data_IF_828919050967
#
_entry.id   IF_828919050967
#
_cell.length_a   1.000
_cell.length_b   1.000
_cell.length_c   1.000
_cell.angle_alpha   90.00
_cell.angle_beta   90.00
_cell.angle_gamma   90.00
#
_symmetry.space_group_name_H-M   'P 1'
#
loop_
_entity.id
_entity.type
_entity.pdbx_description
1 polymer ?
#
# COMPACT_ATOMS: atom_id res chain seq x y z
N UNK A 1 -26.70 -3.65 34.05
CA UNK A 1 -26.63 -3.34 32.71
C UNK A 1 -25.25 -3.84 32.15
N UNK A 2 -24.50 -4.75 31.62
CA UNK A 2 -23.68 -5.05 30.48
C UNK A 2 -23.12 -4.12 29.60
N UNK A 3 -22.30 -3.92 29.30
CA UNK A 3 -21.87 -2.81 28.10
C UNK A 3 -20.34 -3.43 27.79
N UNK A 4 -20.47 -3.51 26.45
CA UNK A 4 -19.08 -4.43 25.10
C UNK A 4 -19.18 -3.68 24.30
N UNK A 5 -17.74 -3.51 23.84
CA UNK A 5 -17.37 -3.20 22.52
C UNK A 5 -17.19 -4.48 21.94
N UNK A 6 -17.45 -4.57 20.32
CA UNK A 6 -17.26 -5.36 19.83
C UNK A 6 -16.39 -4.96 18.55
N UNK A 7 -15.14 -6.05 18.14
CA UNK A 7 -14.54 -6.03 16.66
C UNK A 7 -15.74 -6.70 16.01
N UNK A 8 -16.09 -5.61 14.83
CA UNK A 8 -17.00 -6.13 13.39
C UNK A 8 -16.43 -6.55 12.23
N UNK A 9 -15.04 -5.80 11.85
CA UNK A 9 -14.22 -6.29 10.84
C UNK A 9 -13.29 -5.21 10.42
N UNK A 10 -11.96 -6.00 9.64
CA UNK A 10 -10.86 -4.75 9.07
C UNK A 10 -9.83 -5.17 9.78
N UNK A 11 -9.38 -5.86 10.74
CA UNK A 11 -8.41 -6.22 10.90
C UNK A 11 -7.52 -7.85 10.33
N UNK A 12 -6.35 -7.93 10.27
CA UNK A 12 -5.54 -9.56 10.09
C UNK A 12 -4.68 -9.64 10.97
N UNK A 13 -4.97 -8.79 11.68
CA UNK A 13 -4.22 -8.78 12.98
C UNK A 13 -4.52 -8.22 14.28
N UNK A 14 -4.07 -8.36 15.64
CA UNK A 14 -4.62 -8.06 16.66
C UNK A 14 -3.99 -6.99 16.86
N UNK A 15 -5.36 -5.89 17.75
CA UNK A 15 -5.60 -4.34 17.55
C UNK A 15 -5.54 -4.85 19.53
N UNK A 16 -4.56 -3.69 19.55
CA UNK A 16 -4.60 -3.60 20.85
C UNK A 16 -5.36 -1.77 21.17
N UNK A 17 -6.21 -1.88 22.00
CA UNK A 17 -6.96 -0.69 22.36
C UNK A 17 -7.34 -0.38 23.73
N UNK A 18 -6.83 0.60 24.42
CA UNK A 18 -7.46 1.25 25.22
C UNK A 18 -8.84 2.07 24.74
N UNK A 19 -10.26 1.74 25.54
CA UNK A 19 -11.22 2.32 25.83
C UNK A 19 -11.84 2.40 27.15
N UNK A 20 -12.66 3.93 26.93
CA UNK A 20 -13.36 4.53 28.28
C UNK A 20 -14.74 4.44 27.82
N UNK A 21 -15.83 3.43 28.65
CA UNK A 21 -16.98 3.64 28.35
C UNK A 21 -17.57 4.30 29.50
N UNK A 22 -18.36 5.61 29.55
CA UNK A 22 -18.87 6.57 30.20
C UNK A 22 -20.18 7.00 29.97
N UNK A 23 -21.06 6.91 30.72
CA UNK A 23 -22.59 7.54 31.08
C UNK A 23 -23.09 8.92 31.36
N UNK A 24 -23.98 9.64 30.40
CA UNK A 24 -23.49 11.27 30.23
C UNK A 24 -25.11 11.73 31.02
N UNK A 25 -25.20 12.63 31.66
CA UNK A 25 -26.39 13.13 31.69
C UNK A 25 -26.93 14.10 30.89
N UNK A 26 -27.78 14.65 31.80
CA UNK A 26 -28.39 15.77 30.07
C UNK A 26 -27.89 16.72 29.84
N UNK A 27 -26.57 17.41 30.55
CA UNK A 27 -26.41 18.45 30.69
C UNK A 27 -24.55 18.17 29.79
N UNK A 28 -24.68 16.76 29.32
CA UNK A 28 -23.54 16.36 28.57
C UNK A 28 -22.56 16.42 30.00
N UNK A 29 -22.68 16.73 31.29
CA UNK A 29 -21.67 16.40 32.15
C UNK A 29 -21.39 14.44 32.36
N UNK A 30 -19.72 14.21 32.69
CA UNK A 30 -20.33 12.60 32.75
C UNK A 30 -20.61 12.60 34.48
N UNK A 31 -21.62 11.69 34.47
CA UNK A 31 -21.74 11.45 36.19
C UNK A 31 -20.73 10.22 36.49
N UNK A 32 -19.73 11.29 37.30
CA UNK A 32 -18.43 10.85 37.41
C UNK A 32 -18.07 9.42 38.45
N UNK A 33 -18.63 9.14 38.96
CA UNK A 33 -18.46 7.67 39.49
C UNK A 33 -18.74 6.25 38.31
N UNK A 34 -19.36 6.45 37.00
CA UNK A 34 -19.64 5.44 36.28
C UNK A 34 -18.82 5.53 34.95
N UNK A 35 -17.85 5.58 34.91
CA UNK A 35 -16.51 6.07 33.85
C UNK A 35 -16.18 4.80 34.04
N UNK A 36 -16.05 4.01 33.22
CA UNK A 36 -14.96 2.88 33.17
C UNK A 36 -13.83 2.33 32.37
N UNK A 37 -13.21 2.03 32.31
CA UNK A 37 -11.64 2.10 31.39
C UNK A 37 -10.89 0.96 31.40
N UNK A 38 -10.49 0.44 30.43
CA UNK A 38 -9.64 -0.83 30.14
C UNK A 38 -8.86 -0.51 28.68
N UNK A 39 -7.86 -1.60 29.01
CA UNK A 39 -6.48 -1.96 27.67
C UNK A 39 -7.12 -3.35 27.62
N UNK A 40 -7.79 -3.33 26.43
CA UNK A 40 -7.88 -5.00 25.88
C UNK A 40 -7.07 -5.52 24.46
N UNK A 41 -6.69 -6.53 24.15
CA UNK A 41 -6.27 -7.09 22.79
C UNK A 41 -7.51 -7.45 22.11
N UNK A 42 -7.93 -6.83 20.85
CA UNK A 42 -9.12 -7.98 20.08
C UNK A 42 -8.30 -8.13 19.07
N UNK A 43 -8.64 -9.81 18.85
CA UNK A 43 -8.59 -10.37 17.62
C UNK A 43 -9.45 -10.32 16.45
N UNK A 44 -8.72 -10.73 15.55
CA UNK A 44 -9.92 -10.61 14.34
C UNK A 44 -11.40 -11.21 14.24
N UNK A 45 -12.08 -10.80 14.14
CA UNK A 45 -13.98 -10.99 14.65
C UNK A 45 -14.33 -11.57 15.26
N UNK A 46 -15.15 -11.49 15.94
CA UNK A 46 -16.55 -11.46 17.15
C UNK A 46 -16.08 -11.58 18.50
N UNK A 47 -14.74 -10.93 18.74
CA UNK A 47 -14.39 -10.69 20.32
C UNK A 47 -15.01 -9.25 20.85
N UNK A 48 -15.59 -9.39 22.19
CA UNK A 48 -15.77 -8.60 22.89
C UNK A 48 -14.91 -8.27 24.28
N UNK A 49 -14.80 -7.19 24.72
CA UNK A 49 -14.06 -7.15 25.63
C UNK A 49 -15.07 -5.67 26.35
N UNK A 50 -15.36 -5.49 27.58
CA UNK A 50 -16.66 -4.93 28.54
C UNK A 50 -16.71 -5.23 29.82
N UNK A 51 -17.68 -5.12 30.46
CA UNK A 51 -18.01 -5.11 31.99
C UNK A 51 -19.76 -5.95 31.90
N UNK A 52 -19.53 -6.84 32.40
CA UNK A 52 -20.86 -7.62 32.69
C UNK A 52 -21.43 -6.68 33.76
N UNK A 53 -21.21 -6.09 34.37
CA UNK A 53 -21.71 -5.35 35.50
C UNK A 53 -21.14 -3.89 35.30
N UNK A 54 -21.72 -3.09 34.21
CA UNK A 54 -21.22 -1.86 34.10
C UNK A 54 -22.24 -1.21 35.01
N UNK A 55 -23.00 -1.12 35.16
CA UNK A 55 -23.68 -0.25 35.96
C UNK A 55 -24.97 -0.86 36.57
N UNK A 56 -25.35 -0.64 37.85
CA UNK A 56 -26.82 -1.55 38.53
C UNK A 56 -27.60 -1.20 37.94
N UNK A 57 -28.68 -1.54 38.40
CA UNK A 57 -30.14 -1.68 37.90
C UNK A 57 -30.59 -0.31 38.38
N UNK A 58 -30.97 -0.56 39.85
CA UNK A 58 -31.27 0.82 40.52
C UNK A 58 -30.90 2.00 40.14
N UNK A 59 -29.18 2.10 39.63
CA UNK A 59 -28.69 3.28 39.51
C UNK A 59 -29.03 3.87 37.91
N UNK A 60 -29.45 3.01 36.57
CA UNK A 60 -29.85 3.25 35.75
C UNK A 60 -31.28 3.59 36.05
N UNK A 61 -32.01 2.80 36.72
CA UNK A 61 -33.50 3.00 36.62
C UNK A 61 -33.47 5.32 37.24
N UNK A 62 -32.53 5.67 38.43
CA UNK A 62 -32.37 6.30 38.82
C UNK A 62 -31.92 7.28 37.76
N UNK A 63 -30.89 7.47 36.97
CA UNK A 63 -30.98 7.83 35.86
C UNK A 63 -31.55 8.13 34.67
N UNK A 64 -32.38 7.13 34.40
CA UNK A 64 -33.50 7.18 33.41
C UNK A 64 -34.57 7.91 33.92
N UNK A 65 -35.39 7.66 34.86
CA UNK A 65 -36.04 8.88 35.37
C UNK A 65 -35.87 10.17 35.70
N UNK A 66 -34.67 10.67 35.53
CA UNK A 66 -34.21 11.88 35.50
C UNK A 66 -33.71 12.29 33.94
N UNK A 67 -34.05 11.23 33.14
CA UNK A 67 -33.30 11.77 31.55
C UNK A 67 -34.43 11.10 30.68
N UNK A 68 -35.59 11.36 30.74
CA UNK A 68 -36.49 11.05 29.96
C UNK A 68 -36.46 9.61 28.91
N UNK A 69 -35.91 8.76 30.51
CA UNK A 69 -36.08 7.10 29.44
C UNK A 69 -35.02 7.12 28.73
N UNK A 70 -34.44 8.08 28.51
CA UNK A 70 -33.38 8.53 27.37
C UNK A 70 -31.98 8.13 28.32
N UNK A 71 -30.59 7.28 28.11
CA UNK A 71 -29.46 7.21 28.74
C UNK A 71 -28.45 7.59 27.43
N UNK A 72 -27.19 7.72 27.50
CA UNK A 72 -26.27 8.05 26.48
C UNK A 72 -25.25 7.26 26.92
N UNK A 73 -24.06 6.48 26.15
CA UNK A 73 -23.18 5.82 26.38
C UNK A 73 -22.28 6.47 25.67
N UNK A 74 -21.43 7.33 26.40
CA UNK A 74 -19.95 7.50 25.68
C UNK A 74 -18.62 6.68 25.68
N UNK A 75 -18.14 6.66 24.40
CA UNK A 75 -17.29 5.68 24.33
C UNK A 75 -16.16 6.14 23.56
N UNK A 76 -14.86 6.89 24.26
CA UNK A 76 -13.49 7.20 24.17
C UNK A 76 -12.75 5.85 23.69
N UNK A 77 -11.93 5.79 22.21
CA UNK A 77 -11.32 5.01 21.76
C UNK A 77 -9.77 5.48 21.52
N UNK A 78 -8.81 4.78 22.13
CA UNK A 78 -7.27 5.23 21.75
C UNK A 78 -7.06 3.83 21.15
N UNK A 79 -6.51 3.55 19.66
CA UNK A 79 -5.66 2.50 19.33
C UNK A 79 -4.34 2.87 19.68
N UNK A 80 -3.80 1.57 20.42
CA UNK A 80 -2.20 1.61 20.76
C UNK A 80 -1.71 0.48 19.70
N UNK A 81 -1.30 1.50 18.70
CA UNK A 81 -0.16 0.96 17.86
C UNK A 81 1.41 0.43 18.84
N UNK A 82 1.63 -0.78 19.13
CA UNK A 82 2.65 -1.33 19.56
C UNK A 82 3.89 -0.81 18.83
N UNK A 83 4.46 0.11 18.68
CA UNK A 83 5.74 -0.05 18.34
C UNK A 83 6.57 -0.86 18.58
N UNK A 84 7.54 -2.17 17.84
CA UNK A 84 8.39 -2.59 18.33
C UNK A 84 9.63 -1.55 18.87
N UNK A 85 9.35 -1.06 20.12
CA UNK A 85 10.28 -0.78 21.19
C UNK A 85 10.91 -2.03 22.03
N UNK A 86 11.69 -2.40 21.40
CA UNK A 86 13.11 -3.62 22.25
C UNK A 86 12.83 -2.51 23.73
N UNK A 87 13.01 -3.42 24.41
CA UNK A 87 12.77 -3.17 26.39
C UNK A 87 14.25 -3.57 26.66
N UNK A 88 15.18 -2.86 26.70
CA UNK A 88 16.38 -2.79 27.56
C UNK A 88 16.98 -1.05 27.35
N UNK A 89 17.11 -0.62 28.59
CA UNK A 89 18.16 0.25 28.97
C UNK A 89 20.04 -0.06 28.43
N UNK A 90 20.44 -0.21 27.39
CA UNK A 90 21.74 0.05 26.56
C UNK A 90 21.68 1.74 26.31
N UNK A 91 23.37 1.88 26.94
CA UNK A 91 23.83 2.80 26.15
C UNK A 91 23.66 2.69 24.68
N UNK A 92 22.60 3.51 23.99
CA UNK A 92 22.90 3.84 22.91
C UNK A 92 23.47 4.38 22.07
N UNK A 93 24.30 4.06 21.62
CA UNK A 93 25.59 4.66 20.71
C UNK A 93 24.43 4.90 19.61
N UNK A 94 24.57 6.40 19.02
CA UNK A 94 23.63 6.44 18.04
C UNK A 94 24.82 6.06 16.77
N UNK A 95 23.99 4.79 16.45
CA UNK A 95 24.65 4.36 14.84
C UNK A 95 24.77 5.46 13.79
N UNK A 96 25.25 5.78 12.94
CA UNK A 96 24.99 6.63 11.99
C UNK A 96 24.37 6.16 10.86
N UNK A 97 23.30 6.93 9.86
CA UNK A 97 22.52 5.80 9.48
C UNK A 97 23.13 5.28 8.36
N UNK A 98 22.95 4.37 7.05
CA UNK A 98 23.63 3.79 6.26
C UNK A 98 23.72 5.19 5.01
N UNK A 99 25.30 5.37 4.19
CA UNK A 99 25.48 6.34 3.08
C UNK A 99 25.80 5.89 2.44
N UNK A 100 25.64 4.04 1.93
CA UNK A 100 25.87 3.48 1.35
C UNK A 100 25.21 4.09 -0.03
N UNK A 101 23.56 4.15 0.09
CA UNK A 101 22.93 4.86 -1.30
C UNK A 101 23.68 5.91 -1.68
N UNK A 102 23.94 7.07 -0.84
CA UNK A 102 24.68 8.41 -1.25
C UNK A 102 25.78 8.52 -2.11
N UNK A 103 26.68 7.36 -1.56
CA UNK A 103 28.07 6.77 -2.19
C UNK A 103 27.94 6.18 -3.64
N UNK A 104 27.07 6.02 -3.78
CA UNK A 104 26.44 4.63 -5.23
C UNK A 104 25.86 6.44 -6.14
N UNK A 105 24.90 7.10 -5.68
CA UNK A 105 24.61 8.18 -6.40
C UNK A 105 25.63 9.19 -6.90
N UNK A 106 26.50 9.25 -5.99
CA UNK A 106 27.90 10.18 -6.73
C UNK A 106 28.68 9.12 -7.50
N UNK A 107 28.76 7.91 -7.20
CA UNK A 107 29.40 7.51 -8.27
C UNK A 107 28.98 7.41 -9.45
N UNK A 108 27.73 7.54 -9.49
CA UNK A 108 26.81 7.34 -10.47
C UNK A 108 26.71 8.99 -11.33
N UNK A 109 26.68 9.81 -10.77
CA UNK A 109 27.08 11.42 -10.84
C UNK A 109 28.53 11.83 -11.69
N UNK A 110 29.70 11.42 -11.10
CA UNK A 110 30.71 11.69 -11.09
C UNK A 110 31.43 11.29 -12.51
N UNK A 111 30.73 9.92 -12.61
CA UNK A 111 30.67 9.45 -14.30
C UNK A 111 32.53 8.21 -14.44
N UNK A 112 32.89 8.12 -12.80
CA UNK A 112 34.12 7.37 -12.79
C UNK A 112 34.05 5.66 -13.13
N UNK A 113 34.54 5.37 -14.07
CA UNK A 113 34.57 3.55 -14.21
C UNK A 113 33.23 3.25 -14.86
N UNK A 114 32.30 4.26 -15.78
CA UNK A 114 31.30 4.14 -16.28
C UNK A 114 32.08 3.17 -17.58
N UNK A 115 31.26 1.86 -18.13
CA UNK A 115 31.64 0.87 -18.74
C UNK A 115 30.68 0.26 -19.87
N UNK A 116 29.58 1.46 -19.53
CA UNK A 116 28.80 0.85 -20.41
C UNK A 116 27.32 1.97 -20.87
N UNK A 117 27.09 2.19 -21.97
CA UNK A 117 26.29 3.44 -22.27
C UNK A 117 24.48 2.96 -22.70
N UNK A 118 24.06 3.22 -22.11
CA UNK A 118 22.43 3.16 -22.57
C UNK A 118 21.84 4.07 -23.41
N UNK A 119 20.90 4.02 -25.12
CA UNK A 119 20.46 4.51 -25.54
C UNK A 119 19.04 4.51 -25.46
N UNK A 120 18.23 5.69 -24.87
CA UNK A 120 17.13 5.53 -24.59
C UNK A 120 16.46 6.70 -25.01
N UNK A 121 15.39 6.35 -26.11
CA UNK A 121 15.06 7.57 -26.83
C UNK A 121 15.85 8.44 -27.42
N UNK A 122 15.94 9.79 -27.43
CA UNK A 122 16.75 10.58 -27.24
C UNK A 122 17.74 11.15 -26.54
N UNK A 123 18.06 10.56 -25.41
CA UNK A 123 19.18 10.16 -24.38
C UNK A 123 19.96 9.54 -23.47
N UNK A 124 21.11 10.02 -23.52
CA UNK A 124 22.52 8.79 -23.20
C UNK A 124 22.54 8.45 -21.83
N UNK A 125 22.70 8.06 -21.55
CA UNK A 125 22.60 7.28 -20.22
C UNK A 125 24.07 6.28 -19.83
N UNK A 126 24.89 6.83 -18.86
CA UNK A 126 26.36 6.33 -18.37
C UNK A 126 26.12 5.15 -17.17
N UNK A 127 26.60 4.06 -17.14
CA UNK A 127 25.99 3.38 -16.17
C UNK A 127 27.84 2.67 -15.71
N UNK A 128 28.00 1.52 -14.68
CA UNK A 128 28.54 0.14 -14.36
C UNK A 128 27.95 -0.63 -14.47
N UNK A 129 28.56 -1.72 -15.24
CA UNK A 129 28.17 -3.09 -15.61
C UNK A 129 27.51 -4.36 -14.31
N UNK A 130 28.82 -4.05 -13.71
CA UNK A 130 28.82 -4.96 -12.61
C UNK A 130 27.78 -4.18 -11.58
N UNK A 131 27.29 -3.29 -11.40
CA UNK A 131 26.33 -2.43 -10.61
C UNK A 131 24.50 -2.87 -11.53
N UNK A 132 24.88 -3.07 -12.61
CA UNK A 132 23.26 -3.69 -12.73
C UNK A 132 23.32 -5.13 -12.80
N UNK A 133 24.38 -5.67 -13.31
CA UNK A 133 24.16 -7.60 -13.54
C UNK A 133 23.95 -7.48 -11.64
N UNK A 134 24.27 -7.33 -10.82
CA UNK A 134 24.44 -7.19 -9.27
C UNK A 134 23.18 -7.06 -9.08
N UNK A 135 21.99 -6.49 -9.31
CA UNK A 135 20.83 -5.84 -9.23
C UNK A 135 19.15 -6.48 -9.88
N UNK A 136 20.21 -6.60 -11.47
CA UNK A 136 19.17 -7.20 -12.12
C UNK A 136 19.87 -8.18 -13.22
N UNK A 137 18.64 -9.50 -13.02
CA UNK A 137 18.96 -10.31 -13.61
C UNK A 137 19.02 -10.83 -15.37
N UNK A 138 18.24 -9.60 -15.59
CA UNK A 138 17.94 -9.43 -17.03
C UNK A 138 18.96 -8.89 -17.49
N UNK A 139 19.53 -7.27 -16.49
CA UNK A 139 20.78 -6.80 -17.26
C UNK A 139 22.31 -7.72 -17.05
N UNK A 140 22.34 -8.83 -16.05
CA UNK A 140 23.10 -9.75 -15.75
C UNK A 140 23.53 -10.42 -17.04
N UNK A 141 22.13 -11.15 -17.67
CA UNK A 141 22.29 -12.06 -18.59
C UNK A 141 22.71 -11.25 -20.27
N UNK A 142 22.28 -9.54 -20.23
CA UNK A 142 22.13 -8.58 -21.66
C UNK A 142 23.77 -8.56 -21.36
N UNK A 143 24.28 -8.18 -20.14
CA UNK A 143 25.80 -7.48 -20.28
C UNK A 143 26.70 -9.28 -19.99
N UNK A 144 26.81 -10.18 -19.49
CA UNK A 144 27.30 -11.05 -19.07
C UNK A 144 26.83 -12.56 -19.88
N UNK A 145 25.97 -12.46 -20.25
CA UNK A 145 25.63 -13.48 -21.34
C UNK A 145 26.40 -13.90 -22.45
N UNK A 146 25.79 -15.31 -22.51
CA UNK A 146 26.92 -16.21 -24.08
C UNK A 146 26.14 -15.59 -25.42
N UNK A 147 25.33 -14.59 -25.56
CA UNK A 147 25.38 -13.70 -26.78
C UNK A 147 25.38 -12.51 -26.56
N UNK A 148 26.84 -12.46 -26.40
CA UNK A 148 27.33 -11.23 -26.39
C UNK A 148 27.57 -10.22 -27.21
N UNK A 149 26.38 -9.43 -27.59
CA UNK A 149 27.06 -8.12 -29.02
C UNK A 149 28.68 -7.38 -27.91
N UNK A 150 29.86 -8.20 -28.38
CA UNK A 150 31.10 -8.32 -27.33
C UNK A 150 31.91 -7.00 -27.77
N UNK A 151 31.26 -5.83 -28.40
CA UNK A 151 31.57 -5.10 -28.43
C UNK A 151 30.99 -3.57 -29.29
N UNK A 152 29.27 -4.01 -28.56
CA UNK A 152 28.38 -2.65 -28.22
C UNK A 152 28.97 -1.94 -26.77
N UNK A 153 29.59 -0.71 -26.85
CA UNK A 153 29.45 -0.06 -25.79
C UNK A 153 28.51 0.92 -25.98
N UNK A 154 27.63 0.89 -26.59
CA UNK A 154 26.15 1.56 -26.31
C UNK A 154 25.26 0.58 -26.76
N UNK A 155 24.14 0.78 -25.89
CA UNK A 155 22.80 -0.57 -25.61
C UNK A 155 21.38 0.45 -26.05
N UNK A 156 20.69 0.07 -26.61
CA UNK A 156 19.53 0.65 -27.08
C UNK A 156 18.75 -0.12 -26.89
N UNK A 157 17.84 0.52 -25.83
CA UNK A 157 16.35 0.75 -24.94
C UNK A 157 15.37 1.09 -25.78
N UNK A 158 14.46 0.38 -26.64
CA UNK A 158 13.48 1.04 -27.63
C UNK A 158 12.11 1.43 -27.04
N UNK A 159 11.66 0.57 -26.30
CA UNK A 159 10.16 0.14 -25.28
C UNK A 159 10.18 1.07 -23.78
N UNK A 160 11.16 1.86 -23.93
CA UNK A 160 11.25 2.93 -22.50
C UNK A 160 11.53 4.35 -23.10
N UNK A 161 10.43 5.34 -22.12
CA UNK A 161 10.84 6.80 -22.19
C UNK A 161 12.45 7.19 -20.96
N UNK A 162 13.42 8.04 -21.37
CA UNK A 162 13.68 8.43 -20.40
C UNK A 162 13.26 8.66 -19.25
N UNK A 163 12.44 9.04 -18.78
CA UNK A 163 11.59 9.53 -17.74
C UNK A 163 11.35 8.59 -16.74
N UNK A 164 11.29 7.26 -17.40
CA UNK A 164 10.86 5.80 -16.66
C UNK A 164 12.76 5.56 -16.51
N UNK A 165 13.56 5.38 -17.42
CA UNK A 165 14.46 4.54 -17.57
C UNK A 165 15.16 5.52 -15.81
N UNK A 166 15.36 6.66 -15.82
CA UNK A 166 16.13 7.36 -15.07
C UNK A 166 15.58 7.01 -13.95
N UNK A 167 14.43 7.17 -13.01
CA UNK A 167 14.12 6.10 -11.78
C UNK A 167 14.74 4.87 -12.08
N UNK A 168 14.49 3.83 -13.18
CA UNK A 168 14.56 2.37 -12.95
C UNK A 168 16.11 2.80 -12.21
N UNK A 169 17.15 3.44 -13.39
CA UNK A 169 18.72 3.17 -13.02
C UNK A 169 18.97 3.74 -11.75
N UNK A 170 18.52 5.14 -10.95
CA UNK A 170 18.38 5.14 -10.11
C UNK A 170 18.00 4.07 -8.52
N UNK A 171 16.64 3.56 -8.78
CA UNK A 171 16.25 2.73 -7.94
C UNK A 171 17.55 1.52 -7.69
N UNK A 172 18.33 0.96 -8.94
CA UNK A 172 19.47 -0.08 -9.35
C UNK A 172 20.29 0.03 -8.03
N UNK A 173 20.78 1.55 -8.24
CA UNK A 173 22.01 2.09 -7.04
C UNK A 173 21.35 2.45 -5.82
N UNK A 174 20.47 2.69 -5.58
CA UNK A 174 20.10 3.39 -3.90
C UNK A 174 18.93 2.58 -3.52
N UNK A 175 18.56 1.79 -4.01
CA UNK A 175 17.10 0.82 -3.67
C UNK A 175 16.10 1.85 -3.39
N UNK A 176 16.16 2.95 -3.97
CA UNK A 176 15.35 4.01 -3.63
C UNK A 176 14.83 4.63 -4.74
N UNK A 177 13.59 5.30 -4.98
CA UNK A 177 13.00 6.00 -5.63
C UNK A 177 12.98 7.42 -5.37
N UNK A 178 13.61 8.51 -6.36
CA UNK A 178 13.95 10.16 -6.28
C UNK A 178 12.70 10.39 -5.78
N UNK A 179 13.33 11.43 -4.70
CA UNK A 179 12.25 12.09 -3.64
C UNK A 179 11.26 13.08 -4.76
N UNK A 180 11.96 13.72 -5.88
CA UNK A 180 11.36 14.24 -6.79
C UNK A 180 10.74 13.48 -7.80
N UNK A 181 10.84 12.72 -8.11
CA UNK A 181 9.72 11.70 -9.31
C UNK A 181 8.67 12.32 -9.20
N UNK A 182 8.53 13.39 -10.19
CA UNK A 182 6.88 13.42 -10.94
C UNK A 182 6.34 12.33 -11.34
N UNK A 183 6.84 11.02 -11.33
CA UNK A 183 6.27 9.94 -11.42
C UNK A 183 5.18 9.48 -10.78
N UNK A 184 4.68 10.67 -9.75
CA UNK A 184 3.59 11.11 -8.92
C UNK A 184 2.18 10.93 -9.79
N UNK A 185 2.20 10.65 -11.11
CA UNK A 185 1.19 10.83 -12.30
C UNK A 185 1.13 8.98 -12.45
N UNK A 186 -0.06 8.46 -12.33
CA UNK A 186 -0.62 6.82 -12.37
C UNK A 186 0.40 6.32 -13.60
N UNK A 187 0.31 7.28 -15.05
CA UNK A 187 0.79 6.37 -15.96
C UNK A 187 2.26 6.20 -15.77
N UNK A 188 2.89 7.08 -15.55
CA UNK A 188 4.17 6.66 -15.04
C UNK A 188 4.54 5.80 -14.12
N UNK A 189 4.04 5.46 -12.92
CA UNK A 189 4.20 4.26 -12.32
C UNK A 189 3.87 3.01 -12.67
N UNK A 190 2.48 3.11 -13.83
CA UNK A 190 2.29 2.29 -14.46
C UNK A 190 3.60 1.31 -15.15
N UNK A 191 4.06 2.51 -16.19
CA UNK A 191 5.29 2.18 -16.89
C UNK A 191 6.50 2.10 -16.02
N UNK A 192 6.86 2.15 -15.03
CA UNK A 192 7.58 1.85 -13.98
C UNK A 192 7.54 0.47 -13.47
N UNK A 193 6.15 0.39 -13.31
CA UNK A 193 5.82 -1.12 -13.15
C UNK A 193 6.50 -1.81 -13.79
N UNK A 194 6.12 -1.75 -15.22
CA UNK A 194 6.24 -2.73 -16.68
C UNK A 194 7.62 -2.92 -16.68
N UNK A 195 8.55 -1.88 -16.18
CA UNK A 195 10.20 -1.56 -16.45
C UNK A 195 10.47 -2.62 -14.89
N UNK A 196 10.28 -2.28 -14.07
CA UNK A 196 10.31 -3.13 -13.03
C UNK A 196 9.99 -4.86 -13.21
N UNK A 197 9.15 -5.14 -13.36
CA UNK A 197 8.95 -6.35 -13.95
C UNK A 197 9.79 -6.87 -14.54
N UNK A 198 9.95 -6.09 -16.00
CA UNK A 198 10.58 -6.67 -17.39
C UNK A 198 12.06 -6.57 -17.10
N UNK A 199 12.78 -6.21 -15.97
CA UNK A 199 14.54 -5.99 -15.58
C UNK A 199 14.45 -6.58 -14.08
N UNK A 200 13.31 -7.43 -13.79
CA UNK A 200 13.43 -8.51 -12.40
C UNK A 200 13.61 -7.50 -11.37
N UNK A 201 13.00 -6.38 -11.16
CA UNK A 201 13.32 -5.68 -9.92
C UNK A 201 12.48 -5.92 -8.98
N UNK A 202 12.05 -6.84 -8.52
CA UNK A 202 10.77 -7.48 -7.28
C UNK A 202 10.65 -6.60 -6.42
N UNK A 203 11.17 -6.02 -5.53
CA UNK A 203 11.18 -4.68 -4.93
C UNK A 203 10.65 -3.40 -5.20
N UNK A 204 11.00 -2.97 -6.95
CA UNK A 204 10.55 -2.18 -7.38
C UNK A 204 8.91 -2.04 -7.68
N UNK A 205 9.16 -3.62 -8.07
CA UNK A 205 7.10 -3.85 -8.45
C UNK A 205 6.43 -3.51 -7.40
N UNK A 206 6.99 -4.08 -6.25
CA UNK A 206 6.25 -4.22 -5.19
C UNK A 206 5.76 -2.53 -4.94
N UNK A 207 6.74 -1.56 -4.63
CA UNK A 207 6.51 -0.26 -4.37
C UNK A 207 5.41 0.54 -5.35
N UNK A 208 5.63 0.07 -6.59
CA UNK A 208 4.59 0.83 -7.64
C UNK A 208 3.47 -0.09 -7.34
N UNK A 209 3.73 -1.18 -7.10
CA UNK A 209 1.98 -1.29 -6.87
C UNK A 209 1.25 -1.13 -5.36
N UNK A 210 2.59 -0.96 -4.54
CA UNK A 210 1.68 0.02 -3.19
C UNK A 210 1.22 1.37 -3.29
N UNK A 211 1.50 2.44 -4.39
CA UNK A 211 1.72 3.60 -4.47
C UNK A 211 0.43 3.36 -5.51
N UNK A 212 0.35 2.46 -6.61
CA UNK A 212 -0.91 2.44 -7.40
C UNK A 212 -2.04 1.94 -6.97
N UNK A 213 -2.44 1.38 -6.07
CA UNK A 213 -3.16 0.45 -5.02
C UNK A 213 -4.19 2.22 -4.32
N UNK A 214 -2.75 2.92 -3.76
CA UNK A 214 -3.19 4.39 -3.18
C UNK A 214 -3.88 5.54 -4.44
N UNK A 215 -3.59 5.40 -5.33
CA UNK A 215 -3.68 6.22 -6.38
C UNK A 215 -4.84 5.95 -7.41
N UNK A 216 -5.69 4.70 -6.97
CA UNK A 216 -6.50 4.05 -8.32
C UNK A 216 -7.84 5.18 -8.30
N UNK A 217 -8.43 5.68 -9.90
CA UNK A 217 -9.51 6.25 -10.02
C UNK A 217 -10.55 5.68 -10.94
N UNK A 218 -11.38 6.34 -11.33
CA UNK A 218 -12.44 5.77 -12.25
C UNK A 218 -11.74 6.08 -13.51
N UNK A 219 -10.53 6.92 -14.09
CA UNK A 219 -9.67 6.86 -15.94
C UNK A 219 -9.23 6.00 -15.79
N UNK A 220 -8.21 5.35 -14.50
CA UNK A 220 -6.80 4.72 -14.57
C UNK A 220 -7.18 3.19 -14.02
N UNK A 221 -8.40 2.86 -13.26
CA UNK A 221 -8.38 1.49 -13.14
C UNK A 221 -8.54 0.59 -13.88
N UNK A 222 -9.36 0.73 -14.98
CA UNK A 222 -9.48 -0.89 -16.26
C UNK A 222 -7.68 -0.65 -16.99
N UNK A 223 -7.00 0.62 -16.62
CA UNK A 223 -5.73 0.22 -17.66
C UNK A 223 -4.30 -0.45 -16.34
N UNK A 224 -4.91 0.27 -14.52
CA UNK A 224 -4.31 -0.22 -13.72
C UNK A 224 -4.35 -2.04 -13.79
N UNK A 225 -6.15 -2.47 -14.07
CA UNK A 225 -6.13 -3.81 -13.96
C UNK A 225 -5.51 -4.73 -15.12
N UNK A 226 -5.68 -3.94 -16.33
CA UNK A 226 -5.42 -5.05 -17.30
C UNK A 226 -3.76 -5.14 -17.46
N UNK A 227 -2.68 -3.89 -16.60
CA UNK A 227 -1.42 -4.16 -15.97
C UNK A 227 -0.98 -5.34 -14.92
N UNK A 228 -2.28 -5.05 -13.80
CA UNK A 228 -2.07 -5.84 -13.02
C UNK A 228 -1.82 -7.52 -13.11
N UNK A 229 -3.02 -8.11 -14.32
CA UNK A 229 -3.18 -9.21 -14.85
C UNK A 229 -2.11 -9.24 -15.65
N UNK A 230 -1.28 -8.30 -16.59
CA UNK A 230 -0.22 -9.22 -17.99
C UNK A 230 0.79 -9.04 -16.68
N UNK A 231 1.43 -8.37 -15.60
CA UNK A 231 2.14 -8.43 -14.54
C UNK A 231 2.19 -9.07 -13.36
N UNK A 232 1.20 -9.85 -13.48
CA UNK A 232 0.91 -11.09 -11.85
C UNK A 232 0.97 -10.37 -10.96
N UNK A 233 0.42 -8.73 -10.83
CA UNK A 233 0.15 -8.36 -9.70
C UNK A 233 -0.99 -8.69 -8.63
N UNK A 234 -0.87 -9.55 -8.02
CA UNK A 234 -2.47 -10.31 -6.92
C UNK A 234 -3.11 -9.05 -6.41
N UNK A 235 -2.10 -8.35 -5.26
CA UNK A 235 -2.31 -7.60 -4.80
C UNK A 235 -2.83 -6.34 -5.30
N UNK A 236 -2.70 -5.32 -6.62
CA UNK A 236 -2.69 -4.71 -7.27
C UNK A 236 -4.16 -5.01 -7.87
N UNK A 237 -4.14 -6.57 -8.32
CA UNK A 237 -5.66 -6.63 -9.16
C UNK A 237 -6.65 -6.78 -8.10
N UNK A 238 -6.52 -7.33 -7.19
CA UNK A 238 -7.42 -7.74 -6.17
C UNK A 238 -7.79 -5.73 -5.49
N UNK A 239 -7.05 -4.72 -5.16
CA UNK A 239 -6.94 -3.24 -4.76
C UNK A 239 -8.09 -2.99 -6.12
N UNK A 240 -7.89 -3.27 -7.34
CA UNK A 240 -8.73 -2.79 -8.51
C UNK A 240 -10.20 -3.47 -8.45
N UNK A 241 -10.52 -4.74 -8.60
CA UNK A 241 -11.27 -5.01 -8.43
C UNK A 241 -12.55 -4.77 -7.44
N UNK A 242 -12.15 -4.59 -6.07
CA UNK A 242 -12.76 -4.10 -5.03
C UNK A 242 -13.19 -2.56 -5.57
N UNK A 243 -12.19 -1.94 -5.95
CA UNK A 243 -12.69 -0.88 -6.64
C UNK A 243 -13.64 -0.51 -7.45
N UNK A 244 -14.01 -1.68 -8.28
CA UNK A 244 -14.93 -1.59 -8.97
C UNK A 244 -16.07 -2.61 -8.99
N UNK A 245 -15.94 -2.68 -7.90
CA UNK A 245 -17.48 -3.29 -7.06
C UNK A 245 -18.50 -2.54 -6.29
N UNK A 246 -18.04 -1.33 -6.33
CA UNK A 246 -18.68 0.11 -6.25
C UNK A 246 -20.01 0.43 -7.38
N UNK A 247 -20.87 0.17 -7.37
CA UNK A 247 -22.18 0.18 -8.25
C UNK A 247 -21.95 1.46 -9.07
N UNK A 248 -21.66 2.77 -8.36
CA UNK A 248 -21.37 3.81 -9.27
C UNK A 248 -20.24 4.22 -10.22
N UNK A 249 -19.14 3.67 -9.04
CA UNK A 249 -17.65 3.94 -9.73
C UNK A 249 -17.74 2.45 -10.95
N UNK A 250 -18.51 1.64 -10.82
CA UNK A 250 -18.59 0.57 -12.32
C UNK A 250 -19.59 1.23 -13.50
N UNK A 251 -20.43 2.01 -12.63
CA UNK A 251 -21.48 2.37 -14.12
C UNK A 251 -20.25 3.85 -14.57
N UNK A 252 -19.26 4.15 -14.16
CA UNK A 252 -18.71 5.99 -14.48
C UNK A 252 -17.46 4.99 -15.20
N UNK A 253 -16.79 3.65 -14.98
CA UNK A 253 -15.51 3.13 -15.43
C UNK A 253 -16.06 2.75 -16.79
N UNK A 254 -17.43 2.09 -16.78
CA UNK A 254 -17.94 1.47 -18.09
C UNK A 254 -18.05 2.64 -19.52
N UNK A 255 -18.23 3.70 -18.80
CA UNK A 255 -18.16 4.61 -19.94
C UNK A 255 -16.87 5.52 -20.51
N UNK A 256 -15.59 4.79 -20.03
CA UNK A 256 -14.14 5.37 -19.76
C UNK A 256 -13.71 4.33 -21.63
N UNK A 257 -13.01 4.86 -22.22
CA UNK A 257 -12.32 4.37 -23.18
C UNK A 257 -11.49 3.16 -22.50
N UNK A 258 -10.64 3.44 -21.55
CA UNK A 258 -10.02 2.29 -21.30
C UNK A 258 -10.66 1.00 -20.72
N UNK A 259 -12.07 0.91 -20.18
CA UNK A 259 -12.50 -0.12 -19.97
C UNK A 259 -13.17 -0.28 -21.39
N UNK A 260 -13.29 -0.30 -22.59
CA UNK A 260 -14.11 -1.16 -23.44
C UNK A 260 -12.37 -1.61 -24.28
N UNK A 261 -11.32 -0.96 -23.56
CA UNK A 261 -9.85 -1.69 -23.98
C UNK A 261 -9.38 -2.82 -23.33
N UNK A 262 -9.67 -2.81 -22.07
CA UNK A 262 -9.53 -3.87 -21.09
C UNK A 262 -10.85 -4.75 -21.81
N UNK A 263 -12.26 -4.90 -21.77
CA UNK A 263 -13.17 -5.94 -22.53
C UNK A 263 -12.25 -6.69 -23.73
N UNK A 264 -11.50 -5.73 -24.43
CA UNK A 264 -11.14 -6.58 -25.67
C UNK A 264 -9.83 -7.04 -25.16
N UNK A 265 -8.92 -6.80 -24.64
CA UNK A 265 -7.85 -6.97 -24.15
C UNK A 265 -7.31 -8.41 -23.51
N UNK A 266 -8.09 -8.24 -22.83
CA UNK A 266 -8.13 -8.97 -21.37
C UNK A 266 -9.87 -9.49 -21.08
N UNK A 267 -10.55 -10.58 -21.71
CA UNK A 267 -12.07 -11.37 -21.76
C UNK A 267 -11.61 -11.67 -20.02
N UNK A 268 -10.70 -12.52 -19.95
CA UNK A 268 -10.83 -13.29 -18.13
C UNK A 268 -10.98 -12.29 -17.37
N UNK A 269 -10.45 -11.23 -17.24
CA UNK A 269 -10.57 -10.59 -16.62
C UNK A 269 -12.22 -9.79 -15.70
N UNK A 270 -13.33 -10.00 -17.05
CA UNK A 270 -14.31 -9.70 -16.85
C UNK A 270 -15.59 -10.76 -16.33
N UNK A 271 -14.72 -11.99 -16.18
CA UNK A 271 -15.31 -13.15 -15.16
C UNK A 271 -15.07 -12.98 -13.59
N UNK A 272 -14.14 -12.40 -13.09
CA UNK A 272 -13.47 -11.54 -12.36
C UNK A 272 -14.31 -11.02 -11.70
N UNK A 273 -14.61 -9.72 -12.28
CA UNK A 273 -15.53 -8.65 -12.34
C UNK A 273 -16.69 -9.09 -12.49
N UNK A 274 -17.07 -9.46 -13.17
CA UNK A 274 -18.64 -10.10 -12.64
C UNK A 274 -19.16 -11.07 -11.28
N UNK A 275 -18.07 -11.84 -11.52
CA UNK A 275 -18.15 -12.67 -9.58
C UNK A 275 -17.73 -11.95 -8.78
N UNK A 276 -17.13 -10.68 -8.83
CA UNK A 276 -16.97 -9.55 -7.56
C UNK A 276 -18.40 -8.65 -7.45
N UNK A 277 -18.56 -8.26 -8.44
CA UNK A 277 -19.79 -7.68 -8.40
C UNK A 277 -21.10 -8.28 -8.57
N UNK A 278 -21.44 -9.45 -9.12
CA UNK A 278 -22.62 -10.05 -8.41
C UNK A 278 -23.02 -10.61 -6.79
N UNK A 279 -23.94 -10.41 -6.34
CA UNK A 279 -24.38 -10.20 -4.83
C UNK A 279 -24.25 -11.58 -4.68
N UNK A 280 -23.18 -12.14 -3.34
CA UNK A 280 -23.30 -12.78 -2.95
C UNK A 280 -24.62 -13.62 -2.56
N UNK A 281 -25.01 -14.81 -3.28
CA UNK A 281 -25.65 -15.82 -3.03
C UNK A 281 -25.60 -16.35 -1.65
N UNK A 282 -25.63 -15.92 -0.59
CA UNK A 282 -26.09 -16.43 0.46
C UNK A 282 -27.15 -17.22 0.72
N UNK A 283 -27.87 -18.54 0.63
CA UNK A 283 -28.74 -19.18 0.82
C UNK A 283 -28.49 -19.24 2.45
#
# INVERSE_FOLDING_TARGET
MSAFLCFCSGATMDVKVKFTLSLLEKDGKISNPNSKTTTAKFKPVGYTWGWDKFIDKSKLQELLSRNDDCFTIKCVLTVIKDHHTEDVSTVVVPVPQSDLPAHFVNMLKDGQGMDVTFSVGDQLFRAHRYVLAARSPVFKAELFGQMKETTMECIKIEDMEPAIFEPLLHFIYTDNLPNNCDVDQNVALQHLLVAADRYGLDRLKAICEEKLCQKIDVQTVATTLALAEQHHTVQLKNACLRYLSLQDVLRAVKKTDGFKHLTTSCPSIMMDILDKVAPSSEV
#
